data_IF_030404309546
#
_entry.id   IF_030404309546
#
_cell.length_a   1.000
_cell.length_b   1.000
_cell.length_c   1.000
_cell.angle_alpha   90.00
_cell.angle_beta   90.00
_cell.angle_gamma   90.00
#
_symmetry.space_group_name_H-M   'P 1'
#
loop_
_entity.id
_entity.type
_entity.pdbx_description
1 polymer ?
#
# COMPACT_ATOMS: atom_id res chain seq x y z
N UNK A 1 -20.51 33.69 -58.80
CA UNK A 1 -21.45 33.35 -59.42
C UNK A 1 -21.59 31.75 -59.66
N UNK A 2 -22.44 31.22 -59.15
CA UNK A 2 -22.01 29.80 -58.50
C UNK A 2 -22.36 29.05 -60.24
N UNK A 3 -21.79 27.89 -60.51
CA UNK A 3 -21.40 27.14 -61.27
C UNK A 3 -23.21 26.33 -61.93
N UNK A 4 -24.25 26.69 -61.08
CA UNK A 4 -25.71 26.40 -61.32
C UNK A 4 -25.68 27.34 -62.06
N UNK A 5 -25.13 28.84 -62.24
CA UNK A 5 -26.24 29.90 -63.23
C UNK A 5 -25.25 30.20 -64.29
N UNK A 6 -24.02 29.25 -64.23
CA UNK A 6 -23.93 29.20 -65.83
C UNK A 6 -24.19 28.44 -67.08
N UNK A 7 -24.28 27.12 -65.93
CA UNK A 7 -25.09 26.05 -66.56
C UNK A 7 -26.58 26.26 -67.25
N UNK A 8 -27.23 27.40 -66.51
CA UNK A 8 -28.29 28.25 -66.78
C UNK A 8 -28.26 28.52 -67.91
N UNK A 9 -27.18 29.37 -68.10
CA UNK A 9 -26.94 30.66 -69.24
C UNK A 9 -26.50 29.49 -70.83
N UNK A 10 -26.19 28.66 -70.71
CA UNK A 10 -26.34 27.29 -71.63
C UNK A 10 -27.86 27.06 -72.53
N UNK A 11 -28.96 26.56 -71.50
CA UNK A 11 -30.12 26.57 -71.39
C UNK A 11 -30.71 27.63 -71.73
N UNK A 12 -30.16 28.80 -71.46
CA UNK A 12 -31.25 30.20 -71.84
C UNK A 12 -30.91 30.29 -73.29
N UNK A 13 -29.40 30.60 -73.84
CA UNK A 13 -28.45 30.94 -74.93
C UNK A 13 -29.17 30.26 -76.24
N UNK A 14 -29.55 28.41 -75.76
CA UNK A 14 -30.13 27.38 -76.26
C UNK A 14 -31.98 27.96 -76.90
N UNK A 15 -32.74 28.15 -75.51
CA UNK A 15 -33.99 28.33 -75.44
C UNK A 15 -34.05 29.67 -76.36
N UNK A 16 -33.05 30.64 -76.16
CA UNK A 16 -33.58 31.91 -77.19
C UNK A 16 -33.22 31.72 -78.68
N UNK A 17 -32.31 30.87 -79.18
CA UNK A 17 -32.30 30.42 -80.26
C UNK A 17 -33.73 29.57 -80.88
N UNK A 18 -33.72 28.68 -80.00
CA UNK A 18 -35.32 27.71 -79.83
C UNK A 18 -36.93 29.16 -80.26
N UNK A 19 -36.24 29.86 -79.33
CA UNK A 19 -37.69 30.99 -79.47
C UNK A 19 -37.46 31.83 -80.80
N UNK A 20 -36.38 32.30 -81.31
CA UNK A 20 -35.72 32.97 -82.45
C UNK A 20 -36.22 32.24 -83.64
N UNK A 21 -36.02 30.83 -83.79
CA UNK A 21 -36.51 29.97 -84.51
C UNK A 21 -38.22 29.54 -84.52
N UNK A 22 -39.03 30.19 -83.42
CA UNK A 22 -40.35 29.20 -83.53
C UNK A 22 -40.98 30.65 -84.10
N UNK A 23 -40.55 32.09 -83.41
CA UNK A 23 -41.17 33.27 -83.78
C UNK A 23 -41.10 33.76 -85.33
N UNK A 24 -40.33 33.25 -85.67
CA UNK A 24 -39.85 33.73 -86.97
C UNK A 24 -41.06 33.52 -87.93
N UNK A 25 -41.12 34.44 -89.12
CA UNK A 25 -42.50 34.71 -90.19
C UNK A 25 -42.27 33.69 -91.17
N UNK A 26 -43.97 32.78 -91.47
CA UNK A 26 -43.96 32.28 -92.42
C UNK A 26 -44.09 32.62 -93.70
N UNK A 27 -43.18 32.32 -94.71
CA UNK A 27 -43.43 33.42 -95.87
C UNK A 27 -44.73 33.03 -96.64
N UNK A 28 -45.45 33.99 -96.97
CA UNK A 28 -47.07 33.49 -97.17
C UNK A 28 -47.24 32.88 -98.61
N UNK A 29 -46.48 32.94 -99.60
CA UNK A 29 -46.77 32.40 -100.51
C UNK A 29 -45.47 31.62 -101.35
N UNK A 30 -46.04 30.45 -101.45
CA UNK A 30 -45.26 29.12 -102.21
C UNK A 30 -44.30 28.73 -101.15
N UNK A 31 -44.13 28.90 -99.79
CA UNK A 31 -43.24 28.30 -98.86
C UNK A 31 -43.11 27.15 -98.19
N UNK A 32 -43.96 26.59 -97.77
CA UNK A 32 -44.12 24.99 -97.20
C UNK A 32 -43.44 25.53 -95.63
N UNK A 33 -42.62 24.75 -94.74
CA UNK A 33 -42.72 24.56 -93.48
C UNK A 33 -41.08 25.61 -93.14
N UNK A 34 -40.85 26.52 -94.26
CA UNK A 34 -39.57 27.17 -94.07
C UNK A 34 -39.79 28.67 -93.32
N UNK A 35 -38.69 28.75 -92.49
CA UNK A 35 -38.74 30.06 -91.58
C UNK A 35 -37.93 31.06 -92.46
N UNK A 36 -38.44 32.36 -92.47
CA UNK A 36 -37.67 33.76 -92.46
C UNK A 36 -36.86 34.05 -91.36
N UNK A 37 -35.65 33.72 -91.05
CA UNK A 37 -34.75 33.76 -89.92
C UNK A 37 -34.04 34.80 -89.90
N UNK A 38 -33.72 36.36 -89.60
CA UNK A 38 -32.49 36.64 -89.35
C UNK A 38 -30.97 35.88 -88.83
N UNK A 39 -30.01 36.10 -90.25
CA UNK A 39 -29.15 35.02 -90.09
C UNK A 39 -27.72 35.71 -89.04
N UNK A 40 -27.80 37.22 -88.80
CA UNK A 40 -26.85 37.80 -88.20
C UNK A 40 -27.09 37.77 -86.48
N UNK A 41 -28.39 37.89 -86.56
CA UNK A 41 -29.09 37.63 -84.95
C UNK A 41 -29.05 35.85 -84.63
N UNK A 42 -28.65 35.51 -85.15
CA UNK A 42 -28.86 33.50 -84.93
C UNK A 42 -27.17 33.67 -84.83
N UNK A 43 -26.31 34.08 -85.99
CA UNK A 43 -25.01 33.76 -85.79
C UNK A 43 -24.41 33.83 -84.39
N UNK A 44 -25.16 35.44 -84.02
CA UNK A 44 -24.52 36.17 -82.41
C UNK A 44 -24.28 35.24 -81.40
N UNK A 45 -26.12 35.19 -81.66
CA UNK A 45 -26.47 33.82 -80.39
C UNK A 45 -25.53 32.03 -80.40
N UNK A 46 -25.51 32.00 -81.19
CA UNK A 46 -24.59 30.71 -81.52
C UNK A 46 -23.14 30.94 -81.25
N UNK A 47 -22.26 32.49 -81.71
CA UNK A 47 -21.31 33.06 -81.09
C UNK A 47 -20.87 32.92 -79.36
N UNK A 48 -21.79 33.54 -79.05
CA UNK A 48 -21.88 32.95 -77.44
C UNK A 48 -21.92 31.94 -77.27
N UNK A 49 -22.74 30.79 -77.58
CA UNK A 49 -22.56 29.45 -77.45
C UNK A 49 -21.46 28.93 -77.71
N UNK A 50 -21.16 29.21 -78.79
CA UNK A 50 -19.34 28.53 -78.98
C UNK A 50 -18.25 28.99 -77.91
N UNK A 51 -18.55 30.23 -77.44
CA UNK A 51 -17.86 30.35 -75.95
C UNK A 51 -18.12 29.80 -74.83
N UNK A 52 -19.19 30.16 -74.65
CA UNK A 52 -19.91 29.58 -73.56
C UNK A 52 -19.25 28.15 -73.08
N UNK A 53 -20.19 26.85 -74.03
CA UNK A 53 -19.99 25.71 -74.16
C UNK A 53 -18.78 24.87 -73.79
N UNK A 54 -17.30 25.81 -74.67
CA UNK A 54 -16.33 24.78 -74.12
C UNK A 54 -15.95 25.39 -72.27
N UNK A 55 -16.06 26.52 -72.47
CA UNK A 55 -15.78 27.11 -70.86
C UNK A 55 -16.32 26.16 -69.97
N UNK A 56 -17.79 26.11 -69.90
CA UNK A 56 -18.47 25.08 -69.11
C UNK A 56 -17.90 23.45 -69.09
N UNK A 57 -17.42 23.46 -70.29
CA UNK A 57 -17.11 22.14 -69.71
C UNK A 57 -15.51 21.35 -69.38
N UNK A 58 -14.66 22.71 -69.59
CA UNK A 58 -13.41 22.69 -68.94
C UNK A 58 -13.61 22.89 -67.49
N UNK A 59 -14.30 23.41 -66.96
CA UNK A 59 -14.79 23.90 -65.54
C UNK A 59 -15.51 22.56 -64.97
N UNK A 60 -16.42 21.97 -65.29
CA UNK A 60 -16.74 20.38 -65.10
C UNK A 60 -15.99 19.65 -64.86
N UNK A 61 -14.83 19.65 -66.09
CA UNK A 61 -13.90 18.29 -65.82
C UNK A 61 -12.65 18.81 -64.52
N UNK A 62 -12.47 20.04 -64.41
CA UNK A 62 -11.36 20.77 -63.50
C UNK A 62 -12.74 20.28 -61.76
N UNK A 63 -14.02 20.55 -61.83
CA UNK A 63 -14.80 19.75 -60.72
C UNK A 63 -14.58 18.00 -60.25
N UNK A 64 -14.63 17.74 -61.70
CA UNK A 64 -14.44 16.09 -61.51
C UNK A 64 -13.71 15.78 -61.21
N UNK A 65 -12.27 16.10 -61.25
CA UNK A 65 -10.71 16.64 -61.05
C UNK A 65 -10.50 16.55 -59.78
N UNK A 66 -10.87 17.70 -59.45
CA UNK A 66 -11.06 18.38 -57.86
C UNK A 66 -11.89 17.26 -57.03
N UNK A 67 -12.93 17.08 -57.19
CA UNK A 67 -14.16 16.08 -56.29
C UNK A 67 -13.33 14.50 -56.16
N UNK A 68 -12.49 13.81 -57.18
CA UNK A 68 -11.34 12.90 -57.12
C UNK A 68 -10.62 13.41 -56.32
N UNK A 69 -9.78 14.31 -56.08
CA UNK A 69 -8.38 14.47 -55.16
C UNK A 69 -8.78 14.45 -53.85
N UNK A 70 -10.01 15.19 -53.92
CA UNK A 70 -11.04 15.17 -52.06
C UNK A 70 -11.30 14.04 -51.66
N UNK A 71 -11.97 12.98 -52.69
CA UNK A 71 -12.37 11.85 -52.25
C UNK A 71 -10.95 10.66 -51.93
N UNK A 72 -10.40 10.93 -52.78
CA UNK A 72 -8.64 10.01 -51.94
C UNK A 72 -7.99 10.57 -50.85
N UNK A 73 -7.76 12.19 -50.94
CA UNK A 73 -7.64 12.66 -49.60
C UNK A 73 -8.33 12.24 -48.46
N UNK A 74 -9.73 12.16 -48.40
CA UNK A 74 -10.82 11.66 -47.54
C UNK A 74 -10.54 10.29 -47.25
N UNK A 75 -10.17 9.21 -48.42
CA UNK A 75 -10.03 7.98 -48.30
C UNK A 75 -8.96 7.89 -47.27
N UNK A 76 -7.72 8.66 -47.44
CA UNK A 76 -6.32 8.13 -47.56
C UNK A 76 -5.82 8.78 -45.30
N UNK A 77 -6.74 9.91 -45.19
CA UNK A 77 -7.06 10.58 -43.94
C UNK A 77 -8.04 9.65 -43.14
N UNK A 78 -9.25 8.87 -43.90
CA UNK A 78 -10.10 7.94 -42.90
C UNK A 78 -9.35 7.00 -42.59
N UNK A 79 -8.14 5.94 -44.06
CA UNK A 79 -7.58 5.23 -43.82
C UNK A 79 -6.32 5.48 -42.13
N UNK A 80 -5.83 6.87 -42.32
CA UNK A 80 -4.88 6.84 -41.13
C UNK A 80 -5.03 6.98 -40.19
N UNK A 81 -6.48 7.37 -39.98
CA UNK A 81 -7.58 7.72 -38.40
C UNK A 81 -7.67 6.22 -38.00
N UNK A 82 -7.92 5.58 -38.87
CA UNK A 82 -8.37 4.32 -38.40
C UNK A 82 -6.89 3.04 -38.23
N UNK A 83 -6.20 3.29 -38.70
CA UNK A 83 -4.50 2.87 -38.15
C UNK A 83 -4.50 3.42 -36.65
N UNK A 84 -4.45 4.74 -36.31
CA UNK A 84 -4.00 5.37 -35.34
C UNK A 84 -4.85 4.91 -34.78
N UNK A 85 -6.51 5.00 -34.52
CA UNK A 85 -7.23 4.81 -33.62
C UNK A 85 -6.71 3.01 -33.31
N UNK A 86 -6.37 2.26 -33.64
CA UNK A 86 -6.03 0.66 -33.91
C UNK A 86 -5.44 0.71 -33.04
N UNK A 87 -4.01 1.18 -32.95
CA UNK A 87 -2.60 1.34 -32.54
C UNK A 87 -2.94 2.26 -30.70
N UNK A 88 -4.28 2.76 -30.56
CA UNK A 88 -4.48 3.80 -29.62
C UNK A 88 -4.66 2.78 -28.54
N UNK A 89 -5.95 2.06 -29.40
CA UNK A 89 -6.45 0.87 -28.46
C UNK A 89 -5.87 0.01 -28.02
N UNK A 90 -4.99 -0.73 -29.04
CA UNK A 90 -4.58 -1.63 -28.58
C UNK A 90 -2.85 -1.30 -27.35
N UNK A 91 -2.80 -0.05 -27.67
CA UNK A 91 -1.60 0.29 -26.33
C UNK A 91 -2.05 0.61 -25.28
N UNK A 92 -3.81 0.86 -25.39
CA UNK A 92 -4.35 0.86 -24.24
C UNK A 92 -4.55 -0.35 -23.71
N UNK A 93 -4.48 -1.35 -24.13
CA UNK A 93 -5.25 -2.82 -23.76
C UNK A 93 -3.94 -3.39 -23.45
N UNK A 94 -3.18 -2.52 -23.40
CA UNK A 94 -1.94 -3.91 -23.08
C UNK A 94 -1.45 -3.08 -21.86
N UNK A 95 -1.46 -1.36 -21.74
CA UNK A 95 -1.05 -0.91 -20.89
C UNK A 95 -2.31 -1.49 -19.70
N UNK A 96 -3.51 -1.36 -19.97
CA UNK A 96 -4.56 -1.99 -18.19
C UNK A 96 -3.52 -3.19 -18.30
N UNK A 97 -3.75 -4.48 -19.24
CA UNK A 97 -3.36 -5.52 -19.36
C UNK A 97 -2.13 -5.61 -18.00
N UNK A 98 -0.88 -4.74 -18.43
CA UNK A 98 0.20 -4.77 -17.68
C UNK A 98 0.09 -4.34 -16.29
N UNK A 99 -0.62 -3.49 -16.20
CA UNK A 99 -1.20 -3.15 -14.40
C UNK A 99 -1.96 -4.13 -14.13
N UNK A 100 -3.04 -4.44 -14.49
CA UNK A 100 -3.77 -5.81 -14.12
C UNK A 100 -2.67 -6.53 -13.29
N UNK A 101 -1.44 -6.98 -14.60
CA UNK A 101 -0.80 -7.95 -13.54
C UNK A 101 -0.04 -7.77 -12.87
N UNK A 102 0.56 -6.39 -12.70
CA UNK A 102 1.06 -5.55 -11.72
C UNK A 102 0.59 -5.60 -10.39
N UNK A 103 -0.84 -5.33 -10.33
CA UNK A 103 -2.17 -5.03 -8.96
C UNK A 103 -2.26 -6.92 -8.78
N UNK A 104 -2.28 -7.39 -9.41
CA UNK A 104 -2.19 -9.01 -8.94
C UNK A 104 -0.80 -9.49 -8.29
N UNK A 105 -0.17 -9.47 -9.07
CA UNK A 105 1.45 -9.13 -8.28
C UNK A 105 1.88 -9.15 -7.11
N UNK A 106 1.63 -7.57 -6.89
CA UNK A 106 1.37 -6.88 -5.85
C UNK A 106 0.38 -7.60 -4.80
N UNK A 107 -0.73 -8.21 -4.94
CA UNK A 107 -1.53 -8.41 -3.91
C UNK A 107 -0.96 -9.77 -3.19
N UNK A 108 -0.81 -10.63 -4.87
CA UNK A 108 -0.33 -11.84 -4.21
C UNK A 108 1.15 -12.00 -2.90
N UNK A 109 1.93 -11.05 -3.51
CA UNK A 109 2.73 -10.35 -2.64
C UNK A 109 2.92 -9.87 -1.38
N UNK A 110 1.79 -9.09 -1.28
CA UNK A 110 1.32 -8.56 0.09
C UNK A 110 0.48 -9.89 0.83
N UNK A 111 -0.06 -10.73 0.20
CA UNK A 111 -1.20 -11.63 0.88
C UNK A 111 -0.01 -12.65 1.28
N UNK A 112 1.17 -13.21 0.61
CA UNK A 112 2.03 -14.30 1.24
C UNK A 112 2.87 -13.58 2.51
N UNK A 113 3.29 -11.89 2.12
CA UNK A 113 3.60 -11.22 3.97
C UNK A 113 2.68 -11.30 4.81
N UNK A 114 1.26 -11.22 4.85
CA UNK A 114 0.59 -11.12 5.54
C UNK A 114 0.19 -12.34 6.16
N UNK A 115 0.22 -13.50 5.33
CA UNK A 115 -0.10 -15.01 5.91
C UNK A 115 1.75 -15.41 6.65
N UNK A 116 2.62 -14.98 6.15
CA UNK A 116 3.98 -15.52 7.00
C UNK A 116 4.02 -14.19 8.43
N UNK A 117 3.61 -13.25 8.06
CA UNK A 117 3.20 -12.54 9.46
C UNK A 117 2.49 -13.15 11.03
N UNK A 118 1.43 -13.44 9.92
CA UNK A 118 0.38 -14.22 10.76
C UNK A 118 0.88 -15.57 11.75
N UNK A 119 1.64 -16.57 10.92
CA UNK A 119 2.13 -17.64 11.11
C UNK A 119 3.03 -17.45 12.27
N UNK A 120 4.11 -16.06 12.43
CA UNK A 120 4.64 -16.02 13.40
C UNK A 120 4.40 -15.64 14.09
N UNK A 121 3.36 -14.72 14.43
CA UNK A 121 2.56 -14.24 15.67
C UNK A 121 1.52 -15.46 16.53
N UNK A 122 1.19 -16.12 15.65
CA UNK A 122 0.62 -17.47 16.16
C UNK A 122 1.52 -18.33 17.15
N UNK A 123 2.74 -18.71 16.42
CA UNK A 123 4.27 -19.59 16.96
C UNK A 123 4.76 -18.56 18.21
N UNK A 124 4.70 -17.61 17.78
CA UNK A 124 5.32 -16.47 18.95
C UNK A 124 4.08 -16.47 20.48
N UNK A 125 3.20 -16.10 20.00
CA UNK A 125 1.94 -16.50 21.06
C UNK A 125 2.28 -17.94 21.87
N UNK A 126 1.96 -18.97 20.75
CA UNK A 126 2.60 -20.20 21.22
C UNK A 126 3.53 -20.78 22.33
N UNK A 127 4.69 -19.96 21.81
CA UNK A 127 5.92 -20.19 22.62
C UNK A 127 5.58 -19.19 23.76
N UNK A 128 5.00 -18.25 24.08
CA UNK A 128 4.77 -17.30 24.52
C UNK A 128 4.17 -17.93 26.39
N UNK A 129 2.82 -18.62 25.66
CA UNK A 129 2.26 -19.50 26.36
C UNK A 129 2.83 -20.95 26.99
N UNK A 130 3.69 -21.24 26.50
CA UNK A 130 4.58 -22.03 26.92
C UNK A 130 5.91 -22.04 27.68
N UNK A 131 6.37 -20.11 27.78
CA UNK A 131 6.97 -19.99 28.67
C UNK A 131 6.58 -19.72 30.08
N UNK A 132 5.48 -19.25 29.97
CA UNK A 132 4.64 -19.17 31.19
C UNK A 132 4.38 -19.71 32.03
N UNK A 133 3.82 -21.18 31.33
CA UNK A 133 3.35 -22.02 32.17
C UNK A 133 4.57 -23.18 32.64
N UNK A 134 5.90 -22.77 31.83
CA UNK A 134 7.59 -23.43 32.53
C UNK A 134 7.84 -22.43 33.61
N UNK A 135 7.51 -20.74 33.30
CA UNK A 135 8.22 -19.76 34.70
C UNK A 135 7.07 -20.13 35.96
N UNK A 136 6.23 -20.45 35.61
CA UNK A 136 4.57 -21.08 36.94
C UNK A 136 5.17 -21.77 37.29
N UNK A 137 5.66 -22.91 36.89
CA UNK A 137 6.01 -24.32 37.65
C UNK A 137 7.30 -23.90 37.79
N UNK A 138 7.99 -23.25 37.27
CA UNK A 138 9.63 -22.69 38.27
C UNK A 138 9.50 -22.23 38.74
N UNK A 139 8.45 -21.12 39.47
CA UNK A 139 8.43 -20.14 40.50
C UNK A 139 7.65 -20.95 41.38
N UNK A 140 6.84 -22.19 41.77
CA UNK A 140 6.39 -22.89 42.70
C UNK A 140 7.42 -23.93 42.57
N UNK A 141 8.25 -24.21 41.98
CA UNK A 141 9.70 -25.06 42.69
C UNK A 141 10.53 -24.42 43.23
N UNK A 142 10.72 -23.39 42.59
CA UNK A 142 11.70 -22.52 43.63
C UNK A 142 11.03 -22.11 45.04
N UNK A 143 9.59 -21.64 45.01
CA UNK A 143 8.98 -21.38 46.53
C UNK A 143 9.15 -22.72 47.40
N UNK A 144 8.75 -23.64 46.79
CA UNK A 144 8.72 -25.47 47.59
C UNK A 144 10.15 -25.55 48.16
N UNK A 145 10.65 -25.25 47.38
CA UNK A 145 12.32 -25.67 47.23
C UNK A 145 13.22 -24.68 48.55
N UNK A 146 12.78 -23.08 48.87
CA UNK A 146 12.84 -22.53 49.57
C UNK A 146 12.29 -22.06 51.01
N UNK A 147 11.24 -22.61 51.16
CA UNK A 147 10.02 -23.23 52.02
C UNK A 147 10.89 -24.51 52.69
N UNK A 148 11.27 -25.42 52.24
CA UNK A 148 11.81 -26.93 52.89
C UNK A 148 13.57 -26.04 53.36
N UNK A 149 14.12 -25.39 52.36
CA UNK A 149 15.57 -25.07 53.23
C UNK A 149 15.23 -23.64 54.28
N UNK A 150 14.35 -23.42 54.65
CA UNK A 150 13.72 -22.56 55.33
C UNK A 150 13.58 -23.41 56.91
N UNK A 151 12.57 -24.58 56.53
CA UNK A 151 12.52 -25.55 57.23
C UNK A 151 13.77 -26.38 58.18
N UNK A 152 14.45 -26.68 57.25
CA UNK A 152 15.90 -27.33 57.39
C UNK A 152 17.22 -26.38 57.88
N UNK A 153 16.89 -24.74 58.35
CA UNK A 153 17.84 -24.28 58.70
C UNK A 153 17.28 -23.81 59.94
N UNK A 154 15.80 -24.35 59.99
CA UNK A 154 15.19 -23.88 61.44
C UNK A 154 15.56 -24.87 62.63
N UNK A 155 15.35 -25.97 61.74
CA UNK A 155 15.59 -27.19 62.17
C UNK A 155 16.64 -27.36 63.17
N UNK A 156 18.04 -26.98 62.40
CA UNK A 156 19.28 -26.83 62.91
C UNK A 156 19.50 -26.02 64.22
N UNK A 157 18.44 -24.83 64.05
CA UNK A 157 18.68 -23.65 64.96
C UNK A 157 18.20 -24.53 65.94
N UNK A 158 17.00 -25.03 65.99
CA UNK A 158 16.13 -25.54 67.27
C UNK A 158 17.01 -26.78 67.88
N UNK A 159 17.80 -27.46 67.37
CA UNK A 159 18.98 -28.43 67.39
C UNK A 159 19.88 -27.39 68.66
N UNK A 160 20.74 -26.48 67.86
CA UNK A 160 21.19 -25.54 68.59
C UNK A 160 20.80 -25.54 70.03
N UNK A 161 19.46 -24.67 70.29
CA UNK A 161 18.87 -24.33 70.89
C UNK A 161 18.93 -25.21 72.18
N UNK A 162 18.50 -26.35 72.04
CA UNK A 162 17.83 -27.43 72.58
C UNK A 162 19.31 -28.06 73.17
N UNK A 163 20.20 -28.02 72.38
CA UNK A 163 22.02 -28.54 72.88
C UNK A 163 22.14 -27.09 74.12
N UNK A 164 21.91 -25.91 73.79
CA UNK A 164 22.50 -25.40 74.55
C UNK A 164 21.37 -25.26 76.12
N UNK A 165 20.32 -25.42 75.71
CA UNK A 165 19.29 -25.59 77.19
C UNK A 165 19.83 -26.68 77.73
N UNK A 166 20.02 -27.68 77.13
CA UNK A 166 20.88 -29.03 77.97
C UNK A 166 21.91 -28.95 78.63
N UNK A 167 23.14 -28.06 78.09
CA UNK A 167 24.29 -27.77 78.80
C UNK A 167 23.65 -26.70 80.02
N UNK A 168 23.48 -25.27 79.66
CA UNK A 168 22.80 -24.48 80.87
C UNK A 168 21.78 -25.78 81.73
N UNK A 169 21.23 -26.54 82.08
CA UNK A 169 20.36 -27.33 82.72
C UNK A 169 21.66 -28.21 83.37
N UNK A 170 22.27 -28.28 82.93
CA UNK A 170 23.94 -29.38 83.52
C UNK A 170 24.47 -28.56 84.48
N UNK A 171 24.70 -27.72 83.73
CA UNK A 171 25.68 -26.29 84.62
C UNK A 171 24.92 -25.72 85.68
N UNK A 172 23.70 -25.63 85.43
CA UNK A 172 23.00 -25.35 86.71
C UNK A 172 22.68 -26.11 87.56
N UNK A 173 22.94 -27.72 87.38
CA UNK A 173 22.30 -28.57 88.50
C UNK A 173 24.01 -29.03 88.89
N UNK A 174 25.47 -28.82 88.41
CA UNK A 174 26.08 -28.67 89.11
C UNK A 174 26.53 -27.34 89.96
N UNK A 175 25.68 -26.52 89.94
CA UNK A 175 25.96 -25.19 90.45
C UNK A 175 24.89 -25.17 91.74
N UNK A 176 24.44 -26.14 91.58
CA UNK A 176 23.08 -26.28 92.51
C UNK A 176 21.73 -25.81 92.67
N UNK A 177 21.57 -24.40 91.67
CA UNK A 177 20.81 -23.77 91.39
C UNK A 177 18.91 -24.41 91.00
N UNK A 178 19.00 -25.24 91.53
CA UNK A 178 17.48 -25.93 91.65
C UNK A 178 16.83 -26.31 92.99
N UNK A 179 17.10 -25.38 94.47
CA UNK A 179 16.61 -25.31 95.15
C UNK A 179 16.45 -23.89 95.92
N UNK A 180 15.22 -23.27 95.10
CA UNK A 180 15.13 -22.32 95.58
C UNK A 180 13.12 -22.16 95.37
N UNK A 181 12.36 -22.90 96.46
CA UNK A 181 11.00 -22.91 96.18
C UNK A 181 10.61 -20.97 96.00
N UNK A 182 9.66 -20.74 95.02
CA UNK A 182 9.16 -19.36 94.99
C UNK A 182 7.43 -20.45 95.11
N UNK A 183 6.78 -20.25 96.16
CA UNK A 183 5.31 -20.41 96.40
C UNK A 183 4.89 -18.87 96.02
N UNK A 184 3.50 -19.44 95.03
CA UNK A 184 2.47 -18.39 94.98
C UNK A 184 2.43 -17.15 95.76
N UNK A 185 2.52 -15.90 95.14
CA UNK A 185 1.25 -14.98 95.70
C UNK A 185 0.78 -14.06 94.29
N UNK A 186 -0.68 -14.42 94.55
CA UNK A 186 -2.26 -13.99 94.37
C UNK A 186 -2.20 -12.84 92.78
N UNK A 187 -2.66 -12.94 91.93
CA UNK A 187 -3.59 -12.06 91.12
C UNK A 187 -3.28 -10.50 91.48
N UNK A 188 -3.64 -9.59 90.25
CA UNK A 188 -4.32 -8.95 89.73
C UNK A 188 -3.59 -8.11 88.28
N UNK A 189 -4.44 -8.08 87.08
CA UNK A 189 -3.59 -6.93 86.74
C UNK A 189 -4.33 -5.58 87.01
N UNK A 190 -3.16 -4.91 86.07
CA UNK A 190 -3.86 -3.70 85.25
C UNK A 190 -3.43 -3.73 83.96
N UNK A 191 -4.16 -3.47 82.79
CA UNK A 191 -4.19 -2.99 81.61
C UNK A 191 -3.48 -1.38 81.69
N UNK A 192 -2.53 -0.99 80.63
CA UNK A 192 -2.35 0.09 79.88
C UNK A 192 -1.40 -0.33 78.89
N UNK A 193 -2.44 0.01 77.33
CA UNK A 193 -2.42 1.32 76.63
C UNK A 193 -1.37 0.97 75.59
N UNK A 194 -1.90 1.34 74.52
CA UNK A 194 -1.56 1.26 73.22
C UNK A 194 -0.41 3.06 73.18
N UNK A 195 0.83 2.69 72.74
CA UNK A 195 1.23 3.74 71.38
C UNK A 195 2.01 3.55 70.81
N UNK A 196 1.71 3.95 69.31
CA UNK A 196 2.64 3.55 68.11
C UNK A 196 3.66 5.36 69.16
N UNK A 197 5.09 5.40 68.21
CA UNK A 197 5.23 6.75 67.68
C UNK A 197 5.98 6.17 66.35
N UNK A 198 5.49 6.36 64.94
CA UNK A 198 5.98 6.85 63.76
C UNK A 198 7.39 7.80 64.40
N UNK A 199 8.61 8.12 64.00
CA UNK A 199 8.89 9.28 63.84
C UNK A 199 10.26 8.95 62.91
N UNK A 200 9.84 9.49 61.69
CA UNK A 200 10.44 10.86 60.89
C UNK A 200 11.44 10.12 59.65
N UNK A 201 10.86 10.03 58.71
CA UNK A 201 12.07 10.61 57.13
C UNK A 201 12.55 11.36 57.40
N UNK A 202 14.09 11.39 57.92
CA UNK A 202 14.69 12.55 56.86
C UNK A 202 16.37 12.13 57.41
N UNK A 203 17.21 11.84 56.21
CA UNK A 203 18.38 12.77 56.26
C UNK A 203 19.17 11.61 56.88
N UNK A 204 20.18 10.37 56.35
CA UNK A 204 21.58 10.47 55.70
C UNK A 204 22.12 10.32 55.06
N UNK A 205 22.34 11.34 54.02
CA UNK A 205 23.34 10.79 52.69
C UNK A 205 24.47 10.41 53.59
N UNK A 206 25.44 9.60 52.56
CA UNK A 206 26.56 8.95 52.29
C UNK A 206 27.01 8.09 53.45
N UNK A 207 26.64 6.10 52.91
CA UNK A 207 27.95 5.81 52.54
C UNK A 207 27.48 4.47 52.09
N UNK A 208 27.16 4.18 50.84
CA UNK A 208 27.26 3.26 50.25
C UNK A 208 28.49 2.58 49.70
N UNK A 209 28.66 1.91 51.02
CA UNK A 209 30.21 0.92 51.04
C UNK A 209 29.77 -0.33 51.57
N UNK A 210 29.94 -1.65 51.41
CA UNK A 210 30.25 -2.88 51.78
C UNK A 210 28.88 -3.84 51.81
N UNK A 211 28.45 -4.29 50.79
CA UNK A 211 28.67 -5.61 51.03
C UNK A 211 29.75 -6.53 50.12
N UNK A 212 30.89 -7.01 51.20
CA UNK A 212 31.29 -7.52 50.89
C UNK A 212 30.70 -8.96 50.80
N UNK A 213 30.38 -9.74 49.04
CA UNK A 213 30.53 -10.92 48.58
C UNK A 213 31.45 -11.73 48.62
N UNK A 214 31.69 -12.84 49.46
CA UNK A 214 32.36 -13.87 49.31
C UNK A 214 32.71 -14.49 48.07
N UNK A 215 34.03 -15.19 47.69
CA UNK A 215 34.02 -15.59 46.29
C UNK A 215 33.62 -17.05 45.88
N UNK A 216 33.18 -16.92 44.13
CA UNK A 216 32.41 -18.23 43.61
C UNK A 216 33.89 -18.70 43.59
N UNK A 217 33.90 -19.83 43.96
CA UNK A 217 35.03 -21.00 43.86
C UNK A 217 35.83 -21.69 42.38
N UNK A 218 36.43 -21.34 41.53
CA UNK A 218 36.78 -21.75 40.08
C UNK A 218 36.71 -23.42 40.14
N UNK A 219 35.94 -23.95 38.84
CA UNK A 219 36.12 -25.14 39.03
C UNK A 219 37.06 -25.36 37.70
N UNK A 220 38.23 -25.92 38.04
CA UNK A 220 39.32 -26.52 37.07
C UNK A 220 38.66 -27.76 36.35
N UNK A 221 39.28 -26.86 35.09
CA UNK A 221 39.29 -28.33 34.10
C UNK A 221 40.45 -29.39 34.11
N UNK A 222 40.33 -30.29 33.93
CA UNK A 222 40.84 -31.48 33.19
C UNK A 222 40.11 -32.42 32.75
N UNK A 223 40.01 -32.76 31.41
CA UNK A 223 40.73 -33.76 30.79
C UNK A 223 40.47 -33.17 28.84
N UNK A 224 41.56 -33.28 27.93
CA UNK A 224 41.71 -33.41 26.66
C UNK A 224 41.18 -34.30 26.26
N UNK A 225 40.22 -33.94 25.27
CA UNK A 225 40.32 -34.92 23.98
C UNK A 225 40.31 -33.88 22.74
N UNK A 226 40.82 -34.30 21.91
CA UNK A 226 41.46 -33.49 20.59
C UNK A 226 40.49 -33.47 19.62
N UNK A 227 40.49 -32.51 18.15
CA UNK A 227 41.41 -32.52 17.23
C UNK A 227 40.97 -31.25 16.63
N UNK A 228 41.93 -30.52 15.86
CA UNK A 228 41.76 -30.08 14.59
C UNK A 228 41.14 -29.05 13.90
N UNK A 229 40.81 -27.90 13.36
CA UNK A 229 41.00 -27.46 12.04
C UNK A 229 41.60 -25.91 12.20
N UNK A 230 42.33 -25.61 11.50
CA UNK A 230 43.41 -24.65 10.63
C UNK A 230 43.60 -23.27 10.55
N UNK A 231 44.52 -23.12 10.57
CA UNK A 231 45.22 -21.57 11.09
C UNK A 231 44.72 -20.55 10.55
N UNK A 232 44.72 -19.67 10.80
CA UNK A 232 45.03 -17.36 10.18
C UNK A 232 44.69 -17.10 9.01
N UNK A 233 44.01 -16.17 8.85
CA UNK A 233 44.41 -15.24 8.55
C UNK A 233 43.98 -13.78 8.85
N UNK A 234 44.34 -12.55 9.13
CA UNK A 234 44.26 -11.17 9.76
C UNK A 234 43.20 -10.57 9.23
N UNK A 235 42.64 -9.32 10.33
CA UNK A 235 42.09 -8.71 10.26
C UNK A 235 42.50 -7.00 8.89
N UNK A 236 41.83 -7.10 7.66
CA UNK A 236 41.82 -5.80 7.54
C UNK A 236 40.68 -5.01 7.42
N UNK A 237 41.14 -3.58 7.89
CA UNK A 237 41.33 -2.05 7.96
C UNK A 237 39.99 -1.83 6.48
N UNK A 238 38.96 -1.10 7.76
CA UNK A 238 38.15 0.52 7.48
C UNK A 238 37.55 0.79 5.97
N UNK A 239 36.38 0.03 5.38
CA UNK A 239 36.18 0.68 4.66
C UNK A 239 35.63 1.72 4.65
N UNK A 240 35.67 2.69 5.74
CA UNK A 240 35.83 4.73 5.75
C UNK A 240 36.38 5.04 4.95
N UNK A 241 37.80 4.74 4.06
CA UNK A 241 38.49 5.46 3.15
C UNK A 241 38.34 5.22 1.95
N UNK A 242 36.99 5.12 1.26
CA UNK A 242 36.78 4.70 0.05
C UNK A 242 35.78 5.82 -0.45
N UNK A 243 35.04 6.39 0.66
CA UNK A 243 33.77 7.24 0.18
C UNK A 243 34.40 9.07 0.24
N UNK A 244 35.44 9.13 0.30
CA UNK A 244 35.68 11.03 0.57
C UNK A 244 36.81 11.54 -0.48
N UNK A 245 35.96 11.46 -1.43
CA UNK A 245 36.71 13.16 -2.30
C UNK A 245 36.48 12.66 -3.89
N UNK A 246 35.29 13.53 -4.30
CA UNK A 246 35.79 14.22 -5.68
C UNK A 246 33.67 15.06 -5.84
N UNK A 247 33.38 15.78 -5.46
CA UNK A 247 33.53 17.23 -6.12
C UNK A 247 32.70 17.34 -7.37
N UNK A 248 31.63 18.53 -6.85
CA UNK A 248 30.77 19.14 -7.83
C UNK A 248 29.61 18.31 -8.75
N UNK A 249 28.37 18.87 -8.91
CA UNK A 249 27.91 20.72 -8.85
C UNK A 249 26.38 20.34 -7.75
N UNK A 250 26.24 21.56 -7.33
CA UNK A 250 25.39 22.51 -6.86
C UNK A 250 23.98 22.84 -7.80
N UNK A 251 23.06 21.90 -7.50
CA UNK A 251 21.42 22.22 -7.78
C UNK A 251 20.71 23.01 -6.43
N UNK A 252 20.68 23.83 -6.59
CA UNK A 252 19.33 24.72 -5.93
C UNK A 252 18.09 24.19 -6.57
N UNK A 253 17.09 23.33 -5.62
CA UNK A 253 15.98 22.93 -6.03
C UNK A 253 15.34 23.70 -4.70
N UNK A 254 14.46 24.83 -5.39
CA UNK A 254 13.32 25.48 -4.81
C UNK A 254 11.94 24.38 -4.39
N UNK A 255 12.09 24.68 -2.72
CA UNK A 255 10.96 23.81 -2.92
C UNK A 255 9.83 25.11 -2.62
N UNK A 256 9.04 24.97 -3.07
CA UNK A 256 7.59 25.35 -3.13
C UNK A 256 6.83 25.13 -1.77
N UNK A 257 6.42 25.97 -1.11
CA UNK A 257 5.58 25.90 0.00
C UNK A 257 3.85 25.73 -0.79
N UNK A 258 3.45 24.63 -0.73
CA UNK A 258 1.89 24.41 -0.86
C UNK A 258 1.07 24.30 0.41
N UNK A 259 0.51 25.41 0.70
CA UNK A 259 -0.40 25.50 1.57
C UNK A 259 -1.26 24.40 2.08
N UNK A 260 -1.46 23.86 3.68
CA UNK A 260 -2.11 23.66 4.56
C UNK A 260 -3.48 23.92 4.42
N UNK A 261 -4.54 23.33 3.43
CA UNK A 261 -5.93 23.32 3.17
C UNK A 261 -6.22 22.70 4.32
N UNK A 262 -7.23 23.24 5.05
CA UNK A 262 -8.32 23.11 6.39
C UNK A 262 -8.33 21.59 6.43
N UNK A 263 -8.77 21.25 7.82
CA UNK A 263 -9.42 19.81 8.05
C UNK A 263 -10.58 20.17 8.57
N UNK A 264 -11.82 19.41 8.02
CA UNK A 264 -13.10 19.33 8.49
C UNK A 264 -13.31 18.00 9.13
N UNK A 265 -13.78 17.54 10.34
CA UNK A 265 -13.62 16.81 10.24
C UNK A 265 -15.64 16.38 10.44
N UNK A 266 -16.06 15.26 10.31
CA UNK A 266 -17.04 13.93 10.81
C UNK A 266 -18.62 14.59 10.10
N UNK A 267 -19.18 13.23 9.18
CA UNK A 267 -20.37 12.52 9.17
C UNK A 267 -20.24 11.78 9.13
N UNK A 268 -20.35 10.27 10.31
CA UNK A 268 -21.22 9.25 10.68
C UNK A 268 -21.55 8.63 9.66
N UNK A 269 -20.55 7.34 9.68
CA UNK A 269 -21.20 5.90 8.92
C UNK A 269 -21.71 5.22 10.39
N UNK A 270 -23.61 4.98 9.68
CA UNK A 270 -24.16 4.40 10.30
C UNK A 270 -24.02 2.83 10.15
N UNK A 271 -23.71 2.20 11.16
CA UNK A 271 -23.49 0.84 10.75
C UNK A 271 -25.10 -0.24 10.97
N UNK A 272 -25.21 -0.78 9.80
CA UNK A 272 -26.31 -1.08 9.24
C UNK A 272 -25.68 -3.16 9.92
N UNK A 273 -26.55 -3.61 10.85
CA UNK A 273 -26.71 -4.74 10.96
C UNK A 273 -27.48 -5.56 10.38
N UNK A 274 -27.45 -6.65 9.59
CA UNK A 274 -28.30 -7.19 8.45
C UNK A 274 -27.56 -8.57 8.69
N UNK A 275 -28.46 -9.27 9.37
CA UNK A 275 -28.76 -10.80 9.36
C UNK A 275 -28.31 -11.54 8.46
N UNK A 276 -27.54 -12.62 8.74
CA UNK A 276 -26.33 -14.09 8.39
C UNK A 276 -27.98 -15.34 8.37
N UNK A 277 -27.92 -15.68 7.66
CA UNK A 277 -28.46 -17.05 7.62
C UNK A 277 -29.72 -17.83 6.81
N UNK A 278 -29.43 -18.31 5.81
CA UNK A 278 -30.16 -19.59 5.59
C UNK A 278 -30.37 -19.45 3.98
N UNK A 279 -30.07 -21.06 3.91
CA UNK A 279 -30.12 -21.77 2.67
C UNK A 279 -28.84 -21.42 1.30
N UNK A 280 -28.27 -23.23 1.44
CA UNK A 280 -27.73 -23.75 0.81
C UNK A 280 -27.39 -25.26 1.67
N UNK A 281 -28.40 -25.80 2.28
CA UNK A 281 -27.96 -27.20 2.11
C UNK A 281 -28.23 -27.46 1.25
N UNK A 282 -27.42 -28.44 -0.08
CA UNK A 282 -27.36 -29.60 -0.50
C UNK A 282 -27.67 -30.49 -0.78
N UNK A 283 -28.37 -31.61 -0.37
CA UNK A 283 -28.07 -32.81 -0.39
C UNK A 283 -27.34 -33.37 -1.07
N UNK A 284 -26.04 -34.08 -1.25
CA UNK A 284 -25.45 -34.90 -2.46
C UNK A 284 -24.94 -36.37 -1.71
N UNK A 285 -26.49 -36.74 -1.61
CA UNK A 285 -26.41 -38.58 -1.25
C UNK A 285 -27.38 -39.04 -1.64
N UNK A 286 -27.67 -40.29 -2.34
CA UNK A 286 -28.29 -41.37 -2.87
C UNK A 286 -28.80 -41.32 -4.17
N UNK A 287 -28.32 -41.74 -5.21
CA UNK A 287 -28.74 -43.09 -5.97
C UNK A 287 -27.56 -43.42 -7.24
#
# INVERSE_FOLDING_TARGET
MSNSEQSMQIYGIISQIEQMVEESPRPKLGGGNKRVVDMDAILDVLGDLKVTIPEDLRRANSLIVDSETILDNARENAAELVENAGKEADSIIRSASEQAERILREADEEFERRVSEHEITLEAERRAQLLEKKAEANAVFVYDSAKQYADEVLEDVQKFLDNYQRLISANRRELGASQRPVQSASDQGPVITQQSYIRTAQQSQSQADFIRTAPVRPVTADEEENVQVDEERKPKQSWWSRFKGEREEGFEEEFEEEEAGDMVPDKRIKRQKGRWNRELDVDLDEK
#
